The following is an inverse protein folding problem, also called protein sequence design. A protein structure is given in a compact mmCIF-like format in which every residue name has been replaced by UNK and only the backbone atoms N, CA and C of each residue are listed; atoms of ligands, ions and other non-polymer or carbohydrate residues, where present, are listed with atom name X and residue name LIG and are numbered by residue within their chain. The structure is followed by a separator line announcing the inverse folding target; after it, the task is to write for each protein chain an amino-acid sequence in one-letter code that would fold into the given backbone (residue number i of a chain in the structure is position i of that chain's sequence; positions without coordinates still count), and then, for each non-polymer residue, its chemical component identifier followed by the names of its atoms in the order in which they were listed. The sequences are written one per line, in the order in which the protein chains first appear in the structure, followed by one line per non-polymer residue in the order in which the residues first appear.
data_IF_651586644014
#
_entry.id   IF_651586644014
#
_cell.length_a   1.000
_cell.length_b   1.000
_cell.length_c   1.000
_cell.angle_alpha   90.00
_cell.angle_beta   90.00
_cell.angle_gamma   90.00
#
_symmetry.space_group_name_H-M   'P 1'
#
loop_
_entity.id
_entity.type
_entity.pdbx_description
1 polymer ?
#
# COMPACT_ATOMS: atom_id res chain seq x y z
N UNK A 1 11.48 -2.99 -49.37
CA UNK A 1 10.38 -2.85 -48.28
C UNK A 1 10.79 -1.38 -47.70
N UNK A 2 10.44 0.03 -48.40
CA UNK A 2 10.99 1.19 -47.01
C UNK A 2 10.06 1.38 -46.27
N UNK A 3 10.40 1.47 -45.03
CA UNK A 3 9.90 1.52 -43.37
C UNK A 3 9.47 2.79 -43.19
N UNK A 4 8.32 3.09 -42.75
CA UNK A 4 8.04 4.33 -42.18
C UNK A 4 9.46 5.29 -40.95
N UNK A 5 9.68 5.85 -41.54
CA UNK A 5 10.65 6.80 -40.35
C UNK A 5 10.25 7.85 -39.73
N UNK A 6 9.35 7.74 -38.60
CA UNK A 6 9.07 8.58 -37.40
C UNK A 6 10.30 9.80 -37.03
N UNK A 7 9.61 10.73 -37.88
CA UNK A 7 10.57 11.54 -37.23
C UNK A 7 10.27 12.75 -36.56
N UNK A 8 9.21 12.99 -35.60
CA UNK A 8 8.64 13.80 -34.98
C UNK A 8 9.33 14.43 -34.43
N UNK A 9 10.42 15.36 -33.73
CA UNK A 9 11.34 15.91 -33.38
C UNK A 9 10.75 15.82 -31.73
N UNK A 10 11.50 15.82 -30.62
CA UNK A 10 11.25 16.08 -29.73
C UNK A 10 10.83 17.49 -29.01
N UNK A 11 9.57 17.87 -29.35
CA UNK A 11 8.78 19.58 -29.30
C UNK A 11 9.41 19.60 -27.57
N UNK A 12 10.13 20.77 -27.90
CA UNK A 12 10.13 21.43 -26.38
C UNK A 12 9.24 22.71 -26.59
N UNK A 13 8.20 22.10 -25.22
CA UNK A 13 6.80 23.14 -25.48
C UNK A 13 7.57 24.08 -24.51
N UNK A 14 6.79 25.76 -25.19
CA UNK A 14 7.25 26.76 -24.08
C UNK A 14 6.27 26.53 -22.81
N UNK A 15 6.53 27.60 -22.16
CA UNK A 15 6.49 27.17 -20.70
C UNK A 15 4.74 27.69 -20.57
N UNK A 16 4.11 28.74 -21.73
CA UNK A 16 2.52 28.41 -21.65
C UNK A 16 1.45 27.96 -22.09
N UNK A 17 2.85 26.52 -23.11
CA UNK A 17 2.30 25.64 -23.81
C UNK A 17 2.28 24.29 -22.96
N UNK A 18 2.66 24.42 -21.49
CA UNK A 18 2.58 23.33 -20.68
C UNK A 18 1.30 23.65 -19.60
N UNK A 19 1.45 24.84 -19.37
CA UNK A 19 0.39 25.45 -18.55
C UNK A 19 -1.02 25.29 -19.31
N UNK A 20 -1.18 24.77 -19.92
CA UNK A 20 -1.96 24.69 -20.81
C UNK A 20 -2.24 23.02 -21.13
N UNK A 21 -1.31 21.97 -21.17
CA UNK A 21 -0.98 20.38 -21.04
C UNK A 21 -2.02 20.11 -19.90
N UNK A 22 -3.00 19.20 -19.99
CA UNK A 22 -3.18 18.20 -19.38
C UNK A 22 -2.60 17.81 -17.83
N UNK A 23 -1.59 17.61 -18.50
CA UNK A 23 -0.55 17.01 -17.64
C UNK A 23 0.06 17.87 -16.62
N UNK A 24 -0.90 18.37 -15.65
CA UNK A 24 -1.18 18.95 -14.21
C UNK A 24 0.23 18.31 -13.77
N UNK A 25 1.23 18.46 -12.81
CA UNK A 25 1.95 18.08 -11.46
C UNK A 25 1.53 17.23 -10.70
N UNK A 26 1.60 16.10 -10.20
CA UNK A 26 0.03 15.46 -9.36
C UNK A 26 1.05 16.35 -8.30
N UNK A 27 0.25 17.33 -7.52
CA UNK A 27 -0.06 17.72 -6.48
C UNK A 27 -0.12 16.82 -4.93
N UNK A 28 1.32 15.84 -4.45
CA UNK A 28 1.18 15.37 -3.30
C UNK A 28 0.72 16.31 -2.08
N UNK A 29 -0.37 16.61 -1.83
CA UNK A 29 -1.04 17.26 -0.81
C UNK A 29 -0.32 16.34 0.39
N UNK A 30 0.46 17.38 1.84
CA UNK A 30 0.82 16.48 3.49
C UNK A 30 -0.56 15.67 3.38
N UNK A 31 -0.16 14.76 4.01
CA UNK A 31 -1.65 14.22 4.74
C UNK A 31 -2.61 14.74 6.20
N UNK A 32 -3.38 15.38 6.07
CA UNK A 32 -4.16 15.93 7.10
C UNK A 32 -3.78 15.01 8.53
N UNK A 33 -3.62 16.13 9.63
CA UNK A 33 -3.18 16.13 11.11
C UNK A 33 -4.09 14.35 11.30
N UNK A 34 -5.48 14.45 11.52
CA UNK A 34 -6.52 13.18 11.38
C UNK A 34 -5.74 11.54 10.50
N UNK A 35 -5.14 12.04 9.49
CA UNK A 35 -4.51 11.23 8.87
C UNK A 35 -3.13 10.85 9.27
N UNK A 36 -2.32 11.61 9.59
CA UNK A 36 -1.31 11.18 10.60
C UNK A 36 -1.62 10.16 11.74
N UNK A 37 -2.60 10.66 12.62
CA UNK A 37 -3.26 10.37 13.64
C UNK A 37 -3.43 8.91 13.59
N UNK A 38 -4.47 8.58 12.88
CA UNK A 38 -4.68 6.74 12.10
C UNK A 38 -3.52 6.37 11.95
N UNK A 39 -2.75 6.75 11.23
CA UNK A 39 -1.40 6.07 10.76
C UNK A 39 -0.71 5.30 11.96
N UNK A 40 -0.10 6.40 12.94
CA UNK A 40 0.62 6.15 13.91
C UNK A 40 -0.55 5.20 15.09
N UNK A 41 -1.73 5.56 15.17
CA UNK A 41 -2.28 4.15 15.22
C UNK A 41 -2.11 2.85 14.80
N UNK A 42 -2.30 2.54 13.76
CA UNK A 42 -1.85 1.79 13.02
C UNK A 42 -0.90 1.20 13.29
N UNK A 43 0.09 1.70 13.23
CA UNK A 43 1.63 1.53 13.67
C UNK A 43 1.41 0.47 14.96
N UNK A 44 1.06 1.23 15.47
CA UNK A 44 0.99 0.63 16.77
C UNK A 44 0.25 -1.24 16.88
N UNK A 45 -0.75 -1.19 15.88
CA UNK A 45 -1.19 -2.19 15.77
C UNK A 45 -0.54 -3.64 15.06
N UNK A 46 0.21 -3.13 13.89
CA UNK A 46 1.47 -3.81 13.92
C UNK A 46 2.48 -4.08 14.20
N UNK A 47 2.89 -3.46 15.88
CA UNK A 47 3.75 -3.84 16.52
C UNK A 47 3.45 -5.34 17.11
N UNK A 48 2.10 -5.88 17.42
CA UNK A 48 1.53 -6.77 18.24
C UNK A 48 1.81 -8.31 17.37
N UNK A 49 2.38 -8.15 15.35
CA UNK A 49 2.14 -8.56 15.28
C UNK A 49 3.79 -9.20 14.98
N UNK A 50 4.05 -10.78 14.59
CA UNK A 50 5.31 -11.55 14.44
C UNK A 50 5.82 -10.97 13.56
N UNK A 51 7.63 -10.69 13.20
CA UNK A 51 8.26 -10.18 11.81
C UNK A 51 7.35 -10.07 10.35
N UNK A 52 7.42 -11.66 9.99
CA UNK A 52 6.61 -12.47 9.27
C UNK A 52 5.59 -12.38 8.94
N UNK A 53 4.45 -12.01 10.10
CA UNK A 53 3.15 -11.33 9.93
C UNK A 53 3.12 -10.14 9.29
N UNK A 54 4.12 -9.56 10.00
CA UNK A 54 4.53 -7.91 9.40
C UNK A 54 4.17 -7.39 7.88
N UNK A 55 5.59 -8.30 7.71
CA UNK A 55 5.86 -8.90 6.13
C UNK A 55 4.36 -8.71 4.96
N UNK A 56 3.73 -10.26 6.00
CA UNK A 56 2.35 -10.15 4.73
C UNK A 56 1.21 -9.27 4.80
N UNK A 57 0.77 -8.52 6.29
CA UNK A 57 0.18 -7.93 5.86
C UNK A 57 0.61 -6.44 4.97
N UNK A 58 1.46 -6.07 5.63
CA UNK A 58 2.15 -5.03 4.34
C UNK A 58 1.95 -4.73 2.89
N UNK A 59 2.76 -6.10 2.43
CA UNK A 59 2.19 -6.60 1.20
C UNK A 59 0.80 -6.48 0.83
N UNK A 60 -0.26 -7.27 1.28
CA UNK A 60 -1.50 -6.91 0.95
C UNK A 60 -2.27 -5.59 0.80
N UNK A 61 -1.65 -4.67 2.15
CA UNK A 61 -2.11 -3.45 2.30
C UNK A 61 -1.43 -2.82 1.29
N UNK A 62 0.06 -2.53 0.55
CA UNK A 62 0.06 -2.61 -0.58
C UNK A 62 -0.39 -2.91 -1.80
N UNK A 63 -1.15 -3.63 -1.86
CA UNK A 63 -2.16 -4.23 -2.80
C UNK A 63 -2.06 -5.29 -3.95
N UNK A 64 -0.28 -5.97 -3.08
CA UNK A 64 0.32 -7.34 -3.27
C UNK A 64 -0.59 -8.65 -3.84
N UNK A 65 -0.79 -9.02 -5.34
CA UNK A 65 -2.02 -9.93 -5.47
C UNK A 65 -1.23 -10.97 -4.59
N UNK A 66 -2.12 -11.97 -4.38
CA UNK A 66 -2.01 -13.45 -3.41
C UNK A 66 -1.14 -14.11 -4.28
N UNK A 67 -1.11 -14.42 -5.47
CA UNK A 67 0.12 -15.15 -6.27
C UNK A 67 1.81 -14.89 -6.05
N UNK A 68 1.47 -13.33 -5.99
CA UNK A 68 2.89 -13.01 -5.53
C UNK A 68 3.48 -12.79 -4.24
N UNK A 69 2.60 -13.05 -3.34
CA UNK A 69 2.79 -12.95 -1.87
C UNK A 69 3.06 -14.57 -1.61
N UNK A 70 2.20 -15.55 -2.16
CA UNK A 70 2.55 -16.95 -1.96
C UNK A 70 3.75 -17.48 -2.65
N UNK A 71 4.32 -16.88 -3.73
CA UNK A 71 5.57 -17.32 -4.18
C UNK A 71 6.24 -16.62 -3.18
N UNK A 72 6.59 -15.27 -3.05
CA UNK A 72 7.75 -14.84 -2.39
C UNK A 72 8.00 -15.34 -0.50
N UNK A 73 6.75 -16.66 -0.32
CA UNK A 73 6.30 -16.72 1.04
C UNK A 73 6.92 -18.67 0.46
N UNK A 74 7.18 -18.93 -0.70
CA UNK A 74 7.48 -20.10 -1.04
C UNK A 74 6.18 -20.87 -0.76
N UNK A 75 5.14 -20.83 -0.76
CA UNK A 75 3.67 -21.50 -0.61
C UNK A 75 2.01 -21.58 -1.38
N UNK A 76 1.68 -22.67 -1.00
CA UNK A 76 1.00 -21.52 -1.73
C UNK A 76 -0.31 -20.80 -1.48
N UNK A 77 -1.38 -20.39 -2.61
CA UNK A 77 -2.10 -18.73 -2.17
C UNK A 77 -3.12 -19.35 -1.13
N UNK A 78 -3.72 -20.44 -0.70
CA UNK A 78 -4.63 -20.51 0.12
C UNK A 78 -3.72 -20.59 1.22
N UNK A 79 -2.54 -20.89 1.64
CA UNK A 79 -1.74 -21.06 2.86
C UNK A 79 -1.53 -19.66 3.31
N UNK A 80 -1.25 -18.40 2.40
CA UNK A 80 -0.83 -17.38 2.43
C UNK A 80 -2.00 -16.30 3.16
N UNK A 81 -2.95 -16.59 2.25
CA UNK A 81 -4.55 -16.29 2.88
C UNK A 81 -4.88 -16.55 3.93
N UNK A 82 -4.45 -18.03 4.54
CA UNK A 82 -4.87 -18.35 6.04
C UNK A 82 -3.88 -17.58 7.26
N UNK A 83 -2.87 -17.62 6.65
CA UNK A 83 -1.42 -17.05 7.57
C UNK A 83 -1.98 -15.17 7.63
N UNK A 84 -2.39 -14.67 6.50
CA UNK A 84 -3.14 -13.04 6.56
C UNK A 84 -4.63 -13.16 7.49
N UNK A 85 -5.27 -13.91 7.67
CA UNK A 85 -6.53 -14.04 8.91
C UNK A 85 -6.45 -14.38 10.02
N UNK A 86 -5.01 -15.15 9.95
CA UNK A 86 -4.54 -15.26 11.54
C UNK A 86 -3.77 -14.03 12.16
N UNK A 87 -3.54 -13.41 11.40
CA UNK A 87 -2.57 -12.20 11.72
C UNK A 87 -3.42 -10.79 11.63
N UNK A 88 -5.03 -10.71 11.37
CA UNK A 88 -6.23 -10.03 11.33
C UNK A 88 -6.69 -10.27 12.63
N UNK A 89 -6.68 -11.64 12.77
CA UNK A 89 -7.52 -12.05 14.20
C UNK A 89 -6.89 -11.62 15.22
N UNK A 90 -5.36 -11.72 15.62
CA UNK A 90 -4.91 -11.20 16.59
C UNK A 90 -4.79 -10.19 16.67
N UNK A 91 -5.18 -8.85 15.57
CA UNK A 91 -5.02 -7.68 15.78
C UNK A 91 -6.66 -7.23 16.38
N UNK A 92 -7.93 -8.08 15.73
CA UNK A 92 -8.94 -7.99 16.01
C UNK A 92 -9.05 -8.51 17.31
N UNK A 93 -8.59 -9.25 18.01
CA UNK A 93 -8.68 -9.81 19.09
C UNK A 93 -7.89 -9.02 20.32
N UNK A 94 -6.96 -8.51 20.08
CA UNK A 94 -6.79 -7.12 20.70
C UNK A 94 -7.05 -6.05 21.15
N UNK A 95 -7.66 -6.04 19.81
CA UNK A 95 -8.45 -4.26 20.00
C UNK A 95 -9.94 -4.42 20.74
N UNK A 96 -10.41 -5.45 20.55
CA UNK A 96 -11.85 -6.30 21.51
C UNK A 96 -11.14 -6.53 22.73
N UNK A 97 -10.19 -7.24 22.64
CA UNK A 97 -9.70 -7.22 24.22
C UNK A 97 -9.15 -6.40 24.94
N UNK A 98 -8.53 -5.02 24.63
CA UNK A 98 -8.27 -3.70 25.12
C UNK A 98 -9.83 -3.18 26.17
N UNK A 99 -10.80 -3.49 25.03
CA UNK A 99 -11.82 -2.48 25.49
C UNK A 99 -12.47 -2.91 27.20
N UNK A 100 -11.59 -3.88 27.46
CA UNK A 100 -11.80 -4.83 29.19
C UNK A 100 -11.06 -4.27 29.97
N UNK A 101 -9.91 -3.55 29.41
CA UNK A 101 -8.56 -3.31 30.34
C UNK A 101 -8.88 -1.90 31.36
N UNK A 102 -9.85 -0.89 30.25
CA UNK A 102 -9.56 0.92 29.85
C UNK A 102 -11.24 0.91 31.29
N UNK A 103 -11.41 -0.26 31.18
CA UNK A 103 -13.32 0.29 31.90
C UNK A 103 -12.99 0.18 33.63
N UNK A 104 -12.43 -0.45 34.17
CA UNK A 104 -11.87 -0.91 35.42
C UNK A 104 -10.60 0.55 36.33
#
# INVERSE_FOLDING_TARGET
MQGYFRVWPHIVREQWERLAADDQPRHYYPPSPAAIDRMLETMRWVQWLDVDHRHLVWMRAQGDEWRYIAKRYACCVKTAQRRWQRAMQTVVDRLNGGEHVDRE
#
